data_IF_544018744150
#
_entry.id   IF_544018744150
#
_cell.length_a   1.000
_cell.length_b   1.000
_cell.length_c   1.000
_cell.angle_alpha   90.00
_cell.angle_beta   90.00
_cell.angle_gamma   90.00
#
_symmetry.space_group_name_H-M   'P 1'
#
loop_
_entity.id
_entity.type
_entity.pdbx_description
1 polymer ?
#
# COMPACT_ATOMS: atom_id res chain seq x y z
N UNK A 1 -6.08 -38.18 -43.86
CA UNK A 1 -4.69 -37.34 -43.48
C UNK A 1 -4.63 -36.16 -43.18
N UNK A 2 -5.95 -35.69 -43.20
CA UNK A 2 -5.91 -33.76 -42.73
C UNK A 2 -6.80 -33.37 -41.54
N UNK A 3 -6.53 -34.51 -40.22
CA UNK A 3 -6.98 -34.24 -38.87
C UNK A 3 -6.05 -33.99 -38.22
N UNK A 4 -4.54 -33.92 -38.81
CA UNK A 4 -3.31 -33.82 -37.26
C UNK A 4 -3.18 -31.87 -37.74
N UNK A 5 -3.72 -31.44 -38.24
CA UNK A 5 -3.76 -29.83 -38.21
C UNK A 5 -4.74 -29.40 -37.18
N UNK A 6 -5.67 -30.47 -37.48
CA UNK A 6 -6.78 -30.08 -36.23
C UNK A 6 -6.28 -30.29 -34.83
N UNK A 7 -5.19 -29.55 -34.24
CA UNK A 7 -5.60 -29.40 -32.41
C UNK A 7 -4.66 -28.71 -32.56
N UNK A 8 -3.33 -28.06 -33.09
CA UNK A 8 -2.47 -27.07 -32.85
C UNK A 8 -2.61 -25.68 -32.37
N UNK A 9 -3.65 -25.21 -33.26
CA UNK A 9 -4.42 -23.58 -33.80
C UNK A 9 -5.40 -23.51 -32.50
N UNK A 10 -6.46 -24.75 -31.92
CA UNK A 10 -6.17 -24.48 -30.59
C UNK A 10 -6.14 -24.28 -29.14
N UNK A 11 -4.37 -24.71 -29.16
CA UNK A 11 -4.12 -24.58 -28.10
C UNK A 11 -3.65 -22.73 -27.46
N UNK A 12 -3.87 -21.87 -28.27
CA UNK A 12 -3.22 -20.75 -28.51
C UNK A 12 -3.95 -19.97 -27.91
N UNK A 13 -5.28 -20.01 -28.27
CA UNK A 13 -6.85 -19.32 -27.93
C UNK A 13 -6.48 -19.50 -26.33
N UNK A 14 -5.88 -20.10 -25.75
CA UNK A 14 -6.58 -21.04 -24.42
C UNK A 14 -5.42 -20.08 -23.42
N UNK A 15 -5.12 -18.83 -23.25
CA UNK A 15 -4.04 -18.20 -22.44
C UNK A 15 -4.67 -16.87 -22.19
N UNK A 16 -6.09 -17.20 -21.33
CA UNK A 16 -6.37 -15.32 -20.78
C UNK A 16 -5.05 -15.43 -19.61
N UNK A 17 -4.11 -15.03 -19.79
CA UNK A 17 -3.18 -14.68 -18.81
C UNK A 17 -2.84 -13.49 -18.23
N UNK A 18 -3.88 -13.43 -17.21
CA UNK A 18 -3.83 -12.21 -16.06
C UNK A 18 -3.74 -11.05 -16.12
N UNK A 19 -4.39 -10.45 -16.27
CA UNK A 19 -4.35 -8.90 -15.72
C UNK A 19 -4.35 -8.91 -14.49
N UNK A 20 -2.48 -8.52 -14.48
CA UNK A 20 -2.11 -8.51 -12.71
C UNK A 20 -2.65 -7.07 -12.29
N UNK A 21 -3.17 -6.53 -12.41
CA UNK A 21 -3.51 -5.44 -11.15
C UNK A 21 -2.86 -5.62 -10.03
N UNK A 22 -1.37 -4.66 -10.24
CA UNK A 22 -0.33 -4.18 -9.30
C UNK A 22 -1.28 -2.91 -8.62
N UNK A 23 -2.18 -3.46 -7.62
CA UNK A 23 -2.88 -2.57 -6.37
C UNK A 23 -1.47 -2.15 -5.96
N UNK A 24 -1.13 -1.22 -6.28
CA UNK A 24 0.42 -0.26 -5.82
C UNK A 24 0.05 -0.55 -4.44
N UNK A 25 0.23 -1.38 -3.46
CA UNK A 25 -0.03 -0.90 -1.98
C UNK A 25 0.63 0.56 -1.34
N UNK A 26 0.08 1.35 -1.44
CA UNK A 26 0.80 2.72 -0.97
C UNK A 26 -0.03 1.90 0.63
N UNK A 27 1.40 1.60 1.05
CA UNK A 27 1.87 1.11 2.82
C UNK A 27 2.16 2.00 3.37
N UNK A 28 1.57 3.00 3.82
CA UNK A 28 2.22 3.82 5.00
C UNK A 28 1.97 2.85 6.51
N UNK A 29 2.90 2.88 7.01
CA UNK A 29 2.65 2.06 8.10
C UNK A 29 2.96 3.46 9.66
N UNK A 30 2.68 3.29 10.37
CA UNK A 30 2.38 4.00 10.88
C UNK A 30 2.82 3.45 12.97
N UNK A 31 4.08 3.98 13.52
CA UNK A 31 4.20 3.58 14.45
C UNK A 31 2.81 3.80 16.27
N UNK A 32 2.17 4.12 15.91
CA UNK A 32 1.29 4.96 17.27
C UNK A 32 0.16 6.37 16.54
N UNK A 33 -0.78 5.36 16.35
CA UNK A 33 -2.40 6.42 16.05
C UNK A 33 -2.92 7.13 17.22
N UNK A 34 -2.48 6.98 18.66
CA UNK A 34 -2.96 7.95 19.67
C UNK A 34 -2.00 8.08 20.63
N UNK A 35 -1.55 9.27 20.92
CA UNK A 35 -0.97 10.02 21.95
C UNK A 35 -1.63 10.27 22.99
N UNK A 36 -0.92 9.56 24.09
CA UNK A 36 -1.19 9.86 25.18
C UNK A 36 0.08 10.83 26.42
N UNK A 37 -0.18 12.17 26.66
CA UNK A 37 0.52 12.59 27.39
C UNK A 37 0.30 12.59 29.29
N UNK A 38 -0.58 11.53 29.75
CA UNK A 38 -0.83 11.34 31.01
C UNK A 38 -1.26 12.86 31.72
N UNK A 39 -0.84 12.88 32.87
CA UNK A 39 -0.86 14.51 33.68
C UNK A 39 0.61 15.18 33.46
N UNK A 40 -0.09 16.43 32.82
CA UNK A 40 0.64 17.63 32.44
C UNK A 40 0.43 18.32 33.59
N UNK A 41 1.81 19.16 33.97
CA UNK A 41 2.21 20.40 34.83
C UNK A 41 2.17 21.69 33.91
N UNK A 42 1.58 22.31 34.44
CA UNK A 42 1.54 24.13 33.86
C UNK A 42 3.18 24.82 33.82
N UNK A 43 3.33 25.06 32.67
CA UNK A 43 4.84 25.42 32.11
C UNK A 43 5.60 24.85 31.93
N UNK A 44 5.54 23.51 31.49
CA UNK A 44 6.20 22.66 31.09
C UNK A 44 5.70 21.84 29.47
N UNK A 45 6.23 21.71 28.85
CA UNK A 45 6.52 21.20 27.42
C UNK A 45 6.66 19.38 27.26
N UNK A 46 5.56 19.06 26.62
CA UNK A 46 5.82 17.65 26.69
C UNK A 46 6.11 16.90 25.14
N UNK A 47 6.72 16.51 24.48
CA UNK A 47 6.61 16.05 23.34
C UNK A 47 6.85 14.94 23.05
N UNK A 48 6.13 14.35 22.03
CA UNK A 48 6.13 12.64 21.67
C UNK A 48 6.27 12.79 19.91
N UNK A 49 7.10 11.57 19.78
CA UNK A 49 7.33 11.81 18.38
C UNK A 49 6.59 10.26 17.73
N UNK A 50 5.98 10.20 16.49
CA UNK A 50 5.11 9.24 15.55
C UNK A 50 6.18 9.42 14.77
N UNK A 51 6.35 8.02 14.22
CA UNK A 51 7.45 7.33 13.08
C UNK A 51 6.56 6.83 12.20
N UNK A 52 6.25 7.85 10.76
CA UNK A 52 5.63 7.43 9.43
C UNK A 52 6.74 6.79 8.82
N UNK A 53 6.43 5.95 8.51
CA UNK A 53 7.00 4.99 7.39
C UNK A 53 6.53 4.24 6.06
N UNK A 54 7.18 4.71 4.98
CA UNK A 54 6.33 4.61 3.73
C UNK A 54 6.90 3.13 3.29
N UNK A 55 6.49 1.90 3.19
CA UNK A 55 6.26 0.28 3.19
C UNK A 55 6.14 -0.08 1.51
N UNK A 56 5.92 1.11 0.96
CA UNK A 56 5.22 0.75 -0.21
C UNK A 56 6.60 1.30 -1.55
N UNK A 57 6.17 0.72 -2.72
CA UNK A 57 7.13 1.43 -3.66
C UNK A 57 6.80 2.53 -4.36
N UNK A 58 6.16 3.22 -3.94
CA UNK A 58 5.44 4.16 -4.69
C UNK A 58 5.89 5.34 -3.65
N UNK A 59 6.07 6.65 -4.16
CA UNK A 59 5.89 7.55 -3.31
C UNK A 59 4.41 8.27 -2.92
N UNK A 60 4.27 8.97 -1.30
CA UNK A 60 3.28 8.77 -0.15
C UNK A 60 3.62 10.44 -0.62
N UNK A 61 2.58 11.01 -0.97
CA UNK A 61 2.24 12.68 -0.09
C UNK A 61 1.27 12.62 1.13
N UNK A 62 2.18 13.60 1.87
CA UNK A 62 1.07 14.00 2.78
C UNK A 62 0.55 15.45 2.77
N UNK A 63 -0.85 15.28 2.96
CA UNK A 63 -2.04 16.64 2.44
C UNK A 63 -2.51 16.63 3.91
N UNK A 64 -3.19 17.88 3.85
CA UNK A 64 -4.44 18.11 4.57
C UNK A 64 -3.40 17.84 6.37
N UNK A 65 -2.31 18.31 6.66
CA UNK A 65 -1.99 18.14 8.31
C UNK A 65 -2.81 19.20 9.00
N UNK A 66 -3.46 18.75 9.83
CA UNK A 66 -4.29 20.33 10.93
C UNK A 66 -4.23 19.50 12.57
N UNK A 67 -3.77 20.34 13.27
CA UNK A 67 -3.28 20.31 14.52
C UNK A 67 -4.99 20.59 14.77
N UNK A 68 -5.67 20.30 16.01
CA UNK A 68 -6.98 20.89 16.90
C UNK A 68 -6.54 21.19 18.18
#
# INVERSE_FOLDING_TARGET
MMKRCLMLIALIVFFPVLQGQVLAQNRLLIDQTRLDFGIMKEGLIAQKIVNLTNAGDTIIAIKNVSTS
#
